data_IF_474951227389
#
_entry.id   IF_474951227389
#
_cell.length_a   1.000
_cell.length_b   1.000
_cell.length_c   1.000
_cell.angle_alpha   90.00
_cell.angle_beta   90.00
_cell.angle_gamma   90.00
#
_symmetry.space_group_name_H-M   'P 1'
#
loop_
_entity.id
_entity.type
_entity.pdbx_description
1 polymer ?
#
# COMPACT_ATOMS: atom_id res chain seq x y z
N UNK A 1 15.99 0.47 -9.88
CA UNK A 1 14.23 0.72 -8.87
C UNK A 1 15.26 0.06 -7.57
N UNK A 2 14.59 0.85 -6.34
CA UNK A 2 15.71 0.44 -5.11
C UNK A 2 15.18 -0.92 -4.57
N UNK A 3 15.49 -1.99 -4.05
CA UNK A 3 15.16 -3.09 -2.88
C UNK A 3 14.34 -2.49 -2.64
N UNK A 4 13.79 -1.43 -1.60
CA UNK A 4 12.84 -0.74 -1.12
C UNK A 4 11.26 -0.79 -2.06
N UNK A 5 11.74 0.02 -3.24
CA UNK A 5 10.58 -0.06 -3.83
C UNK A 5 10.06 -1.84 -4.54
N UNK A 6 10.72 -2.56 -4.31
CA UNK A 6 10.71 -3.79 -5.42
C UNK A 6 10.11 -4.42 -3.53
N UNK A 7 10.42 -4.39 -2.59
CA UNK A 7 9.95 -4.89 -1.51
C UNK A 7 8.14 -4.61 -1.08
N UNK A 8 7.56 -3.10 -1.34
CA UNK A 8 6.62 -2.55 -1.25
C UNK A 8 5.65 -2.88 -2.10
N UNK A 9 6.19 -3.35 -3.45
CA UNK A 9 5.38 -3.83 -4.42
C UNK A 9 4.77 -4.72 -4.31
N UNK A 10 5.72 -6.13 -3.63
CA UNK A 10 5.52 -7.30 -3.60
C UNK A 10 4.95 -7.55 -2.79
N UNK A 11 4.48 -6.62 -1.52
CA UNK A 11 3.75 -6.74 -0.49
C UNK A 11 2.11 -6.19 -0.85
N UNK A 12 2.16 -5.17 -1.63
CA UNK A 12 0.84 -4.73 -2.27
C UNK A 12 0.43 -5.80 -3.33
N UNK A 13 1.03 -6.34 -3.61
CA UNK A 13 0.48 -7.64 -4.72
C UNK A 13 -0.14 -8.99 -4.30
N UNK A 14 0.77 -9.33 -2.79
CA UNK A 14 0.22 -10.14 -1.71
C UNK A 14 -1.47 -10.11 -1.45
N UNK A 15 -1.38 -8.59 -1.01
CA UNK A 15 -2.58 -8.17 -0.49
C UNK A 15 -3.75 -7.70 -0.96
N UNK A 16 -3.69 -7.73 -2.65
CA UNK A 16 -4.11 -7.45 -3.90
C UNK A 16 -5.00 -8.60 -3.84
N UNK A 17 -4.88 -9.95 -3.48
CA UNK A 17 -5.58 -11.25 -2.94
C UNK A 17 -6.64 -11.50 -1.81
N UNK A 18 -6.68 -10.21 -1.05
CA UNK A 18 -7.62 -10.43 0.09
C UNK A 18 -9.05 -10.57 -0.33
N UNK A 19 -10.21 -11.24 -0.03
CA UNK A 19 -11.31 -11.20 -0.54
C UNK A 19 -12.08 -9.88 0.03
N UNK A 20 -12.04 -9.50 1.12
CA UNK A 20 -12.48 -8.56 1.77
C UNK A 20 -12.12 -7.68 0.94
N UNK A 21 -13.08 -6.47 0.62
CA UNK A 21 -13.56 -5.25 0.00
C UNK A 21 -13.65 -4.51 0.71
N UNK A 22 -13.75 -2.97 -0.10
CA UNK A 22 -14.15 -1.72 1.07
C UNK A 22 -14.45 -1.15 -0.95
N UNK A 23 -15.50 -0.32 -0.30
CA UNK A 23 -15.36 1.05 -1.81
C UNK A 23 -14.87 2.40 -1.27
N UNK A 24 -13.88 2.56 -1.81
CA UNK A 24 -13.34 3.98 -2.06
C UNK A 24 -13.41 4.96 -3.01
N UNK A 25 -13.55 6.05 -3.39
CA UNK A 25 -14.15 6.75 -4.13
C UNK A 25 -14.96 5.78 -5.45
N UNK A 26 -15.80 5.26 -4.61
CA UNK A 26 -16.66 4.46 -5.68
C UNK A 26 -15.59 3.47 -6.64
N UNK A 27 -14.53 2.58 -6.36
CA UNK A 27 -14.30 1.87 -6.95
C UNK A 27 -13.91 0.89 -5.14
N UNK A 28 -14.01 -0.50 -5.97
CA UNK A 28 -13.63 -1.81 -5.06
C UNK A 28 -12.28 -1.95 -4.68
N UNK A 29 -11.53 -1.89 -3.46
CA UNK A 29 -10.41 -2.32 -3.53
C UNK A 29 -10.18 -3.27 -1.99
N UNK A 30 -9.26 -4.36 -2.34
CA UNK A 30 -8.99 -5.16 -1.60
C UNK A 30 -8.92 -4.41 -0.09
N UNK A 31 -8.56 -4.61 1.37
CA UNK A 31 -8.93 -4.08 2.26
C UNK A 31 -7.09 -4.19 2.98
N UNK A 32 -7.15 -5.09 3.04
CA UNK A 32 -5.87 -5.20 3.21
C UNK A 32 -4.73 -4.48 2.06
N UNK A 33 -4.90 -4.43 0.78
CA UNK A 33 -4.33 -3.74 0.11
C UNK A 33 -4.43 -2.27 0.37
N UNK A 34 -5.47 -1.85 0.38
CA UNK A 34 -5.54 -0.26 0.85
C UNK A 34 -4.69 -0.01 2.63
N UNK A 35 -4.70 -0.72 2.94
CA UNK A 35 -3.78 -0.74 4.44
C UNK A 35 -2.72 -0.32 4.55
N UNK A 36 -2.02 -1.55 3.37
CA UNK A 36 -0.55 -1.59 2.67
C UNK A 36 -0.14 0.01 1.73
N UNK A 37 -0.89 0.26 1.15
CA UNK A 37 -0.44 1.49 0.25
C UNK A 37 -0.68 2.76 0.99
N UNK A 38 -1.78 3.05 1.96
CA UNK A 38 -1.36 3.84 3.38
C UNK A 38 -0.27 4.03 4.00
N UNK A 39 0.45 2.77 4.50
CA UNK A 39 1.64 2.47 4.84
C UNK A 39 3.01 3.23 4.41
N UNK A 40 2.90 2.52 2.69
CA UNK A 40 3.78 2.65 2.02
C UNK A 40 4.01 4.66 2.19
N UNK A 41 2.38 4.95 1.37
CA UNK A 41 2.62 6.40 1.86
C UNK A 41 3.25 7.39 2.79
N UNK A 42 3.00 6.88 3.84
CA UNK A 42 3.26 7.08 5.58
C UNK A 42 4.89 7.21 5.78
N UNK A 43 5.40 5.87 4.83
CA UNK A 43 6.96 5.81 4.98
C UNK A 43 7.60 6.71 4.20
N UNK A 44 6.98 7.09 3.22
CA UNK A 44 7.68 7.94 2.30
C UNK A 44 7.70 9.25 3.14
N UNK A 45 6.39 9.24 3.65
CA UNK A 45 6.47 11.32 4.38
C UNK A 45 7.49 11.41 4.78
N UNK A 46 7.74 9.84 5.66
CA UNK A 46 8.96 10.26 7.28
C UNK A 46 10.09 10.07 6.45
N UNK A 47 10.53 9.55 5.26
CA UNK A 47 11.97 9.33 4.41
C UNK A 47 12.07 10.57 3.90
N UNK A 48 10.96 11.58 3.30
CA UNK A 48 11.48 12.96 2.80
C UNK A 48 10.91 14.70 3.50
N UNK A 49 10.60 13.74 4.57
CA UNK A 49 10.34 15.00 5.42
C UNK A 49 10.44 14.40 6.92
N UNK A 50 11.82 14.18 7.46
CA UNK A 50 11.89 13.65 8.82
C UNK A 50 11.74 15.22 9.63
N UNK A 51 11.40 14.86 10.54
CA UNK A 51 10.55 15.84 11.66
C UNK A 51 11.89 15.61 12.72
#
# INVERSE_FOLDING_TARGET
MTNLTNTLNAIDELHRGDPKKVTVDGAQIANELLYAQQMTTWLNKLTNSPS
#
